data_IF_803301304309
#
_entry.id   IF_803301304309
#
_cell.length_a   1.000
_cell.length_b   1.000
_cell.length_c   1.000
_cell.angle_alpha   90.00
_cell.angle_beta   90.00
_cell.angle_gamma   90.00
#
_symmetry.space_group_name_H-M   'P 1'
#
loop_
_entity.id
_entity.type
_entity.pdbx_description
1 polymer ?
#
# COMPACT_ATOMS: atom_id res chain seq x y z
N UNK A 1 -19.29 -15.70 6.51
CA UNK A 1 -18.54 -15.72 6.30
C UNK A 1 -17.72 -15.56 5.59
N UNK A 2 -17.16 -16.47 5.06
CA UNK A 2 -15.75 -16.18 3.66
C UNK A 2 -15.09 -14.85 3.59
N UNK A 3 -15.47 -14.06 4.94
CA UNK A 3 -14.76 -12.82 4.70
C UNK A 3 -13.16 -13.11 4.85
N UNK A 4 -12.70 -14.31 5.42
CA UNK A 4 -11.30 -14.23 5.71
C UNK A 4 -10.53 -15.18 4.56
N UNK A 5 -9.82 -14.94 3.48
CA UNK A 5 -9.23 -15.33 2.79
C UNK A 5 -8.29 -16.35 3.61
N UNK A 6 -7.78 -17.80 3.64
CA UNK A 6 -7.06 -18.26 4.04
C UNK A 6 -5.58 -18.21 3.35
N UNK A 7 -4.89 -17.66 4.00
CA UNK A 7 -3.89 -17.19 3.77
C UNK A 7 -3.02 -18.26 4.09
N UNK A 8 -2.21 -18.94 3.28
CA UNK A 8 -0.77 -20.19 3.90
C UNK A 8 0.16 -19.44 3.73
N UNK A 9 1.29 -20.52 4.39
CA UNK A 9 2.65 -19.81 4.27
C UNK A 9 3.92 -19.74 3.10
N UNK A 10 3.19 -20.22 1.76
CA UNK A 10 3.24 -20.02 0.06
C UNK A 10 2.87 -18.28 -0.18
N UNK A 11 1.97 -17.98 0.85
CA UNK A 11 0.95 -16.83 0.34
C UNK A 11 1.96 -15.66 0.95
N UNK A 12 2.29 -15.89 2.02
CA UNK A 12 2.91 -15.09 3.40
C UNK A 12 4.51 -14.91 2.45
N UNK A 13 4.92 -15.78 1.96
CA UNK A 13 6.82 -15.44 1.36
C UNK A 13 6.11 -14.84 0.36
N UNK A 14 5.30 -14.86 -0.61
CA UNK A 14 5.27 -14.32 -2.02
C UNK A 14 5.07 -12.91 -1.56
N UNK A 15 3.83 -12.45 -0.39
CA UNK A 15 3.91 -11.02 0.24
C UNK A 15 5.02 -10.59 -0.17
N UNK A 16 5.69 -11.17 1.16
CA UNK A 16 6.88 -10.65 1.86
C UNK A 16 7.92 -10.37 1.04
N UNK A 17 8.33 -11.14 -0.15
CA UNK A 17 8.81 -11.12 -1.69
C UNK A 17 8.64 -9.54 -2.74
N UNK A 18 7.04 -9.51 -2.71
CA UNK A 18 6.27 -8.12 -3.28
C UNK A 18 6.78 -6.96 -2.48
N UNK A 19 6.70 -7.10 -1.11
CA UNK A 19 6.72 -5.53 -0.52
C UNK A 19 8.54 -5.43 -0.49
N UNK A 20 9.22 -6.34 -0.45
CA UNK A 20 10.91 -5.77 -0.67
C UNK A 20 11.15 -5.52 -2.37
N UNK A 21 10.23 -5.95 -3.16
CA UNK A 21 10.56 -5.83 -4.58
C UNK A 21 9.77 -6.56 -5.26
N UNK A 22 8.59 -5.10 -5.14
CA UNK A 22 6.98 -5.62 -6.26
C UNK A 22 7.56 -6.18 -7.74
N UNK A 23 8.51 -6.20 -8.34
CA UNK A 23 9.03 -6.05 -10.17
C UNK A 23 9.61 -7.56 -9.98
N UNK A 24 9.77 -7.98 -8.99
CA UNK A 24 10.06 -9.54 -8.43
C UNK A 24 10.09 -10.57 -9.57
N UNK A 25 10.23 -10.86 -10.82
CA UNK A 25 9.89 -12.12 -11.80
C UNK A 25 9.49 -13.45 -10.80
N UNK A 26 8.58 -13.35 -11.30
CA UNK A 26 7.49 -15.19 -10.72
C UNK A 26 8.59 -16.38 -11.37
N UNK A 27 8.84 -16.29 -12.26
CA UNK A 27 9.92 -17.34 -12.19
C UNK A 27 11.19 -17.34 -11.70
N UNK A 28 11.52 -16.00 -10.95
CA UNK A 28 13.04 -16.17 -9.49
C UNK A 28 11.70 -16.42 -8.22
N UNK A 29 10.74 -16.28 -8.07
CA UNK A 29 9.87 -16.49 -7.18
C UNK A 29 9.37 -18.05 -7.20
N UNK A 30 9.08 -18.62 -8.22
CA UNK A 30 9.40 -19.71 -7.86
C UNK A 30 10.05 -20.65 -7.77
N UNK A 31 11.30 -20.32 -8.22
CA UNK A 31 12.67 -21.16 -8.07
C UNK A 31 12.99 -20.80 -6.69
N UNK A 32 12.69 -19.68 -5.62
CA UNK A 32 12.99 -19.74 -4.20
C UNK A 32 12.32 -20.26 -3.22
N UNK A 33 10.84 -20.74 -4.10
CA UNK A 33 9.75 -21.05 -3.08
C UNK A 33 9.39 -22.22 -3.24
N UNK A 34 9.76 -23.33 -4.97
CA UNK A 34 10.11 -24.56 -5.16
C UNK A 34 8.45 -24.57 -5.85
N UNK A 35 8.12 -23.66 -6.38
CA UNK A 35 6.80 -24.02 -7.40
C UNK A 35 7.28 -22.94 -8.66
N UNK A 36 5.75 -23.36 -9.52
CA UNK A 36 5.90 -22.91 -10.57
C UNK A 36 5.91 -21.52 -11.10
N UNK A 37 6.43 -20.55 -12.09
CA UNK A 37 5.43 -19.43 -12.25
C UNK A 37 4.09 -19.56 -12.57
N UNK A 38 3.52 -20.15 -13.23
CA UNK A 38 2.10 -20.39 -13.23
C UNK A 38 1.61 -20.53 -11.75
N UNK A 39 1.75 -21.09 -10.56
CA UNK A 39 1.22 -20.97 -9.37
C UNK A 39 1.16 -20.17 -9.13
N UNK A 40 2.74 -19.25 -8.98
CA UNK A 40 2.82 -17.71 -8.24
C UNK A 40 1.83 -16.79 -8.94
N UNK A 41 1.43 -17.01 -10.16
CA UNK A 41 1.03 -15.75 -10.85
C UNK A 41 -0.45 -15.88 -10.41
N UNK A 42 -0.98 -17.30 -10.32
CA UNK A 42 -2.64 -17.40 -9.82
C UNK A 42 -2.77 -17.30 -8.46
N UNK A 43 -1.61 -17.52 -7.60
CA UNK A 43 -1.35 -16.90 -6.18
C UNK A 43 -1.59 -15.72 -6.21
N UNK A 44 -0.71 -14.61 -6.44
CA UNK A 44 -0.92 -13.27 -6.81
C UNK A 44 -2.37 -12.84 -6.98
N UNK A 45 -2.99 -13.30 -7.88
CA UNK A 45 -4.11 -12.56 -8.37
C UNK A 45 -5.46 -13.15 -7.68
N UNK A 46 -5.49 -13.79 -7.10
CA UNK A 46 -6.24 -14.42 -5.57
C UNK A 46 -5.73 -13.76 -4.40
N UNK A 47 -4.61 -12.69 -4.24
CA UNK A 47 -4.20 -12.24 -3.24
C UNK A 47 -4.93 -10.58 -3.72
N UNK A 48 -4.85 -10.63 -4.91
CA UNK A 48 -5.19 -9.29 -5.70
C UNK A 48 -6.75 -9.27 -5.65
N UNK A 49 -7.35 -9.97 -5.84
CA UNK A 49 -8.95 -10.40 -5.72
C UNK A 49 -9.68 -9.99 -4.85
N UNK A 50 -8.72 -11.10 -3.45
CA UNK A 50 -8.95 -10.52 -1.80
C UNK A 50 -8.98 -9.82 -1.17
N UNK A 51 -8.43 -8.41 -2.30
CA UNK A 51 -7.79 -7.38 -1.79
C UNK A 51 -6.94 -7.12 -0.15
N UNK A 52 -6.08 -8.55 -0.50
CA UNK A 52 -4.63 -8.36 0.31
C UNK A 52 -3.66 -7.71 -0.11
N UNK A 53 -3.29 -7.78 -1.41
CA UNK A 53 -2.47 -6.85 -2.51
C UNK A 53 -3.66 -5.79 -3.27
N UNK A 54 -3.18 -4.91 -2.32
CA UNK A 54 -4.30 -3.33 -2.95
C UNK A 54 -4.28 -3.02 -3.85
N UNK A 55 -2.43 -2.69 -4.05
CA UNK A 55 -2.12 -1.85 -5.70
C UNK A 55 -0.26 -1.99 -5.09
N UNK A 56 0.07 -1.41 -6.51
CA UNK A 56 1.44 -1.34 -6.52
C UNK A 56 1.72 -0.44 -6.99
N UNK A 57 2.49 0.53 -6.42
CA UNK A 57 3.43 1.52 -6.05
C UNK A 57 4.59 1.88 -6.84
N UNK A 58 5.38 2.99 -7.63
CA UNK A 58 6.60 3.57 -7.82
C UNK A 58 7.19 4.43 -6.25
N UNK A 59 8.27 4.06 -5.59
CA UNK A 59 8.55 4.72 -4.06
C UNK A 59 9.36 5.80 -5.46
N UNK A 60 9.61 6.96 -5.12
CA UNK A 60 10.35 8.41 -5.82
C UNK A 60 10.81 8.94 -4.80
N UNK A 61 12.04 9.71 -4.80
CA UNK A 61 13.22 10.57 -4.70
C UNK A 61 12.27 11.58 -4.57
N UNK A 62 11.70 12.52 -4.30
CA UNK A 62 11.04 14.04 -3.98
C UNK A 62 11.96 14.91 -4.45
N UNK A 63 13.46 14.54 -4.14
CA UNK A 63 14.61 15.62 -4.55
C UNK A 63 14.73 15.52 -5.76
N UNK A 64 14.99 14.53 -6.70
CA UNK A 64 15.05 13.87 -8.13
C UNK A 64 13.95 14.36 -8.24
N UNK A 65 13.07 14.56 -8.35
CA UNK A 65 11.21 15.22 -9.29
C UNK A 65 11.20 16.56 -8.94
N UNK A 66 12.13 17.28 -8.09
CA UNK A 66 12.26 18.95 -8.29
C UNK A 66 11.53 19.11 -6.72
N UNK A 67 10.77 17.99 -6.07
CA UNK A 67 10.17 19.22 -4.84
C UNK A 67 11.33 19.52 -3.56
N UNK A 68 11.23 20.61 -3.00
CA UNK A 68 11.94 20.62 -2.56
C UNK A 68 11.43 20.46 -0.88
N UNK A 69 10.56 20.14 -0.81
CA UNK A 69 10.09 19.87 0.72
C UNK A 69 8.88 18.63 0.99
N UNK A 70 9.54 17.47 1.77
CA UNK A 70 8.69 16.71 1.63
C UNK A 70 8.73 16.26 3.34
N UNK A 71 7.09 16.52 3.56
CA UNK A 71 7.19 16.67 4.91
C UNK A 71 5.44 15.02 5.50
N UNK A 72 5.67 15.18 6.46
CA UNK A 72 4.81 14.68 7.58
C UNK A 72 3.31 15.73 8.22
N UNK A 73 2.23 15.34 7.53
CA UNK A 73 1.45 16.60 8.44
C UNK A 73 0.24 15.33 9.35
N UNK A 74 0.32 15.67 10.65
CA UNK A 74 -1.35 15.13 11.63
C UNK A 74 -1.91 15.76 11.29
N UNK A 75 -3.26 15.57 11.10
CA UNK A 75 -4.11 16.16 11.51
C UNK A 75 -5.49 15.74 12.67
N UNK A 76 -6.00 16.77 13.33
CA UNK A 76 -6.90 16.78 14.10
C UNK A 76 -8.10 17.14 13.74
N UNK A 77 -9.13 16.77 13.80
CA UNK A 77 -10.63 16.59 12.93
C UNK A 77 -11.40 16.77 14.74
N UNK A 78 -12.28 18.02 14.18
CA UNK A 78 -12.97 18.21 15.17
C UNK A 78 -14.24 17.46 15.83
N UNK A 79 -14.60 16.56 14.45
CA UNK A 79 -15.49 15.67 15.11
C UNK A 79 -14.98 14.54 13.87
N UNK A 80 -15.17 13.01 14.34
CA UNK A 80 -14.56 11.79 13.59
C UNK A 80 -15.91 11.82 12.49
N UNK A 81 -17.13 12.07 12.47
CA UNK A 81 -18.29 12.61 11.24
C UNK A 81 -17.52 13.70 10.13
N UNK A 82 -16.58 13.78 10.49
CA UNK A 82 -15.32 15.20 9.66
C UNK A 82 -14.44 14.29 8.64
N UNK A 83 -14.27 12.68 8.79
CA UNK A 83 -13.49 12.14 8.39
C UNK A 83 -13.31 11.67 7.04
N UNK A 84 -14.63 11.55 6.38
CA UNK A 84 -15.03 11.47 5.05
C UNK A 84 -14.65 12.70 4.39
N UNK A 85 -15.70 13.71 4.60
CA UNK A 85 -15.47 14.93 4.02
C UNK A 85 -13.75 15.38 3.97
N UNK A 86 -13.12 15.19 5.39
CA UNK A 86 -11.61 15.72 4.53
C UNK A 86 -10.67 15.20 4.43
N UNK A 87 -10.92 13.49 3.95
CA UNK A 87 -10.17 12.51 2.99
C UNK A 87 -10.28 12.73 1.83
N UNK A 88 -11.66 13.04 0.88
CA UNK A 88 -12.17 13.48 -0.13
C UNK A 88 -11.04 14.84 -0.35
N UNK A 89 -11.57 15.74 0.38
CA UNK A 89 -10.54 17.33 0.46
C UNK A 89 -9.01 17.03 -0.06
N UNK A 90 -8.64 16.25 0.82
CA UNK A 90 -7.13 15.58 0.63
C UNK A 90 -6.68 15.15 -0.49
N UNK A 91 -7.70 14.04 -0.91
CA UNK A 91 -7.53 13.47 -2.35
C UNK A 91 -6.95 14.13 -3.10
N UNK A 92 -8.02 15.68 -3.34
CA UNK A 92 -7.88 16.90 -4.26
C UNK A 92 -6.75 17.46 -4.48
N UNK A 93 -5.80 17.39 -3.32
CA UNK A 93 -5.08 17.95 -3.33
C UNK A 93 -3.68 16.70 -4.16
N UNK A 94 -2.69 17.57 -5.10
CA UNK A 94 -1.67 16.39 -5.55
C UNK A 94 -0.41 16.86 -5.17
N UNK A 95 -0.47 17.61 -3.66
CA UNK A 95 0.83 17.87 -2.90
C UNK A 95 0.83 16.35 -1.93
N UNK A 96 -0.73 16.27 -1.68
CA UNK A 96 -0.44 15.09 -0.71
C UNK A 96 -0.43 13.55 -1.13
N UNK A 97 0.35 13.12 -1.39
CA UNK A 97 0.80 11.74 -2.02
C UNK A 97 0.49 10.48 -0.78
N UNK A 98 0.36 10.73 0.15
CA UNK A 98 -0.13 9.34 1.17
C UNK A 98 -1.14 10.24 2.19
N UNK A 99 -2.36 9.45 2.75
CA UNK A 99 -2.82 9.70 3.31
C UNK A 99 -3.85 8.33 4.37
N UNK A 100 -3.58 8.04 5.55
CA UNK A 100 -3.82 7.69 6.34
C UNK A 100 -4.80 8.10 7.83
N UNK A 101 -5.44 7.12 7.99
CA UNK A 101 -6.64 6.97 9.02
C UNK A 101 -5.45 6.72 10.24
N UNK A 102 -5.74 7.61 11.31
CA UNK A 102 -4.67 6.79 13.01
C UNK A 102 -5.05 7.03 14.24
N UNK A 103 -4.40 6.19 14.75
CA UNK A 103 -4.67 6.05 16.15
C UNK A 103 -4.16 6.74 17.16
N UNK A 104 -4.76 7.65 18.03
CA UNK A 104 -3.57 8.64 19.02
C UNK A 104 -4.18 10.21 19.50
N UNK A 105 -2.89 10.96 18.62
CA UNK A 105 -2.77 12.11 18.67
C UNK A 105 -3.61 12.89 17.73
N UNK A 106 -3.39 12.17 16.22
CA UNK A 106 -4.04 12.44 15.03
C UNK A 106 -5.14 11.90 14.74
N UNK A 107 -6.32 12.57 13.67
CA UNK A 107 -7.33 11.49 12.84
C UNK A 107 -6.29 10.98 11.76
N UNK A 108 -5.67 12.02 11.24
CA UNK A 108 -5.62 11.65 9.55
C UNK A 108 -3.96 11.97 9.72
N UNK A 109 -3.10 11.20 9.46
CA UNK A 109 -1.69 11.36 8.75
C UNK A 109 -1.38 11.40 7.52
N UNK A 110 -0.95 12.46 7.16
CA UNK A 110 -0.62 12.64 5.71
C UNK A 110 0.92 12.76 5.17
N UNK A 111 1.50 12.49 4.04
CA UNK A 111 2.44 12.91 3.66
C UNK A 111 2.50 13.58 2.28
N UNK A 112 3.19 14.86 2.63
CA UNK A 112 3.07 15.99 1.35
C UNK A 112 4.68 16.02 0.77
N UNK A 113 4.25 16.22 -0.53
CA UNK A 113 5.65 16.90 -1.38
C UNK A 113 4.89 17.55 -2.43
N UNK A 114 5.83 18.93 -1.90
CA UNK A 114 6.18 20.07 -2.82
C UNK A 114 7.10 21.01 -2.81
#
# INVERSE_FOLDING_TARGET
MGLHQRIDNLDKEIISALQQDARTPYAELGKRFGVSPATIHVRVEKLRQAGIIVGTRAMVSARHLGFDVCCFIGINLKSARDYGAALNKLEELPEVVEAYYTTGHYNIFIKVMT
#
